data_IF_897769385670
#
_entry.id   IF_897769385670
#
_cell.length_a   1.000
_cell.length_b   1.000
_cell.length_c   1.000
_cell.angle_alpha   90.00
_cell.angle_beta   90.00
_cell.angle_gamma   90.00
#
_symmetry.space_group_name_H-M   'P 1'
#
loop_
_entity.id
_entity.type
_entity.pdbx_description
1 polymer ?
#
# COMPACT_ATOMS: atom_id res chain seq x y z
N UNK A 1 -36.41 33.05 -12.01
CA UNK A 1 -36.08 32.47 -10.75
C UNK A 1 -35.13 31.11 -12.01
N UNK A 2 -33.95 31.44 -11.60
CA UNK A 2 -32.66 30.55 -12.43
C UNK A 2 -32.63 29.42 -11.63
N UNK A 3 -32.37 27.95 -12.29
CA UNK A 3 -32.09 27.23 -11.75
C UNK A 3 -30.29 26.82 -11.72
N UNK A 4 -30.39 26.51 -10.72
CA UNK A 4 -28.84 26.21 -9.69
C UNK A 4 -27.93 25.10 -10.65
N UNK A 5 -27.46 24.67 -11.69
CA UNK A 5 -26.73 23.58 -11.90
C UNK A 5 -26.50 22.97 -10.81
N UNK A 6 -26.51 21.34 -10.80
CA UNK A 6 -26.50 20.60 -9.74
C UNK A 6 -24.97 20.08 -10.25
N UNK A 7 -24.01 19.91 -8.88
CA UNK A 7 -22.59 19.72 -9.10
C UNK A 7 -22.54 18.36 -9.68
N UNK A 8 -22.16 17.32 -11.15
CA UNK A 8 -22.16 16.49 -12.00
C UNK A 8 -21.00 16.03 -11.59
N UNK A 9 -20.35 14.93 -10.53
CA UNK A 9 -19.29 14.34 -10.77
C UNK A 9 -18.20 14.26 -9.45
N UNK A 10 -18.57 14.11 -7.91
CA UNK A 10 -17.91 14.27 -6.82
C UNK A 10 -18.36 12.98 -6.18
N UNK A 11 -17.13 12.35 -6.14
CA UNK A 11 -17.20 10.74 -5.47
C UNK A 11 -17.41 10.97 -3.43
N UNK A 12 -18.62 10.24 -3.35
CA UNK A 12 -18.80 10.67 -2.21
C UNK A 12 -17.84 9.75 -1.38
N UNK A 13 -17.23 10.76 0.26
CA UNK A 13 -15.93 9.83 0.95
C UNK A 13 -16.70 9.89 2.05
N UNK A 14 -17.46 8.10 1.98
CA UNK A 14 -17.78 7.55 2.77
C UNK A 14 -16.90 6.12 3.37
N UNK A 15 -15.87 6.26 2.43
CA UNK A 15 -14.64 4.81 3.20
C UNK A 15 -14.00 5.81 4.73
N UNK A 16 -14.57 5.31 5.60
CA UNK A 16 -14.28 5.72 6.97
C UNK A 16 -12.71 4.74 7.35
N UNK A 17 -11.74 5.10 8.54
CA UNK A 17 -10.84 5.08 8.83
C UNK A 17 -10.84 3.14 8.56
N UNK A 18 -12.23 2.21 9.46
CA UNK A 18 -12.05 1.05 9.23
C UNK A 18 -12.40 0.23 8.56
N UNK A 19 -12.65 0.81 7.05
CA UNK A 19 -12.74 0.47 5.67
C UNK A 19 -11.03 0.32 5.34
N UNK A 20 -10.60 1.49 5.25
CA UNK A 20 -9.05 1.45 4.87
C UNK A 20 -8.50 0.28 5.63
N UNK A 21 -8.29 -0.24 6.79
CA UNK A 21 -7.80 -1.12 7.55
C UNK A 21 -8.21 -2.22 7.02
N UNK A 22 -9.50 -2.50 6.74
CA UNK A 22 -10.15 -3.79 6.29
C UNK A 22 -9.80 -3.97 5.44
N UNK A 23 -9.17 -3.06 4.08
CA UNK A 23 -8.56 -3.38 2.56
C UNK A 23 -7.10 -3.60 2.85
N UNK A 24 -6.69 -2.80 3.75
CA UNK A 24 -5.30 -3.40 3.90
C UNK A 24 -5.25 -4.75 4.49
N UNK A 25 -5.30 -5.06 5.40
CA UNK A 25 -5.72 -6.60 6.02
C UNK A 25 -6.27 -7.52 4.89
N UNK A 26 -7.15 -7.28 4.04
CA UNK A 26 -7.41 -7.91 2.99
C UNK A 26 -6.65 -8.74 2.24
N UNK A 27 -6.00 -7.17 1.71
CA UNK A 27 -5.14 -7.56 0.56
C UNK A 27 -3.54 -8.06 1.36
N UNK A 28 -3.10 -7.67 2.50
CA UNK A 28 -2.06 -8.37 3.23
C UNK A 28 -2.25 -9.94 3.35
N UNK A 29 -3.12 -10.58 3.81
CA UNK A 29 -3.57 -11.29 4.43
C UNK A 29 -4.18 -12.53 3.39
N UNK A 30 -4.37 -11.95 2.04
CA UNK A 30 -4.29 -13.22 0.94
C UNK A 30 -3.90 -14.17 0.46
N UNK A 31 -3.54 -13.58 -0.80
CA UNK A 31 -2.30 -14.31 -1.72
C UNK A 31 -1.31 -14.82 -0.90
N UNK A 32 -0.85 -14.05 0.04
CA UNK A 32 0.47 -14.08 0.27
C UNK A 32 0.69 -15.15 1.46
N UNK A 33 0.16 -15.45 2.48
CA UNK A 33 -0.11 -15.83 3.57
C UNK A 33 0.23 -17.87 3.46
N UNK A 34 -0.59 -17.83 2.65
CA UNK A 34 -0.94 -19.19 2.07
C UNK A 34 0.34 -19.90 1.62
N UNK A 35 1.19 -19.76 0.68
CA UNK A 35 2.16 -19.57 0.06
C UNK A 35 3.76 -19.65 0.34
N UNK A 36 4.01 -18.15 0.94
CA UNK A 36 5.23 -17.94 1.74
C UNK A 36 6.08 -18.44 2.89
N UNK A 37 5.22 -18.93 4.18
CA UNK A 37 5.52 -19.39 4.87
C UNK A 37 6.39 -20.96 4.63
N UNK A 38 5.39 -21.51 4.20
CA UNK A 38 5.82 -23.00 3.63
C UNK A 38 7.37 -23.27 2.99
N UNK A 39 7.51 -21.80 1.78
CA UNK A 39 8.88 -21.95 0.95
C UNK A 39 9.68 -21.08 2.18
N UNK A 40 9.82 -20.23 2.87
CA UNK A 40 10.48 -19.75 3.75
C UNK A 40 10.57 -21.08 4.93
N UNK A 41 9.72 -21.98 5.08
CA UNK A 41 10.19 -23.45 6.24
C UNK A 41 10.85 -24.20 5.44
N UNK A 42 10.81 -24.47 4.37
CA UNK A 42 11.76 -25.44 3.31
C UNK A 42 13.45 -24.60 3.03
N UNK A 43 13.44 -23.41 3.04
CA UNK A 43 15.20 -22.85 3.17
C UNK A 43 15.75 -22.47 4.57
N UNK A 44 15.26 -22.84 5.55
CA UNK A 44 15.79 -22.60 6.70
C UNK A 44 15.25 -23.72 7.43
N UNK A 45 16.41 -24.46 8.02
CA UNK A 45 15.99 -25.54 8.64
C UNK A 45 16.13 -25.68 9.89
N UNK A 46 15.81 -24.78 10.77
CA UNK A 46 15.80 -24.49 11.96
C UNK A 46 14.56 -23.61 12.10
N UNK A 47 13.67 -23.73 13.24
CA UNK A 47 12.63 -22.85 14.23
C UNK A 47 12.87 -21.68 14.34
N UNK A 48 13.99 -21.26 14.65
CA UNK A 48 15.21 -19.97 15.13
C UNK A 48 15.40 -19.39 14.30
N UNK A 49 15.35 -19.87 13.03
CA UNK A 49 15.54 -19.24 11.53
C UNK A 49 14.60 -18.24 10.99
N UNK A 50 13.86 -19.48 11.29
CA UNK A 50 12.19 -19.21 10.74
C UNK A 50 11.75 -18.24 11.48
N UNK A 51 11.42 -18.05 12.44
CA UNK A 51 11.08 -16.81 13.45
C UNK A 51 11.58 -15.10 13.66
N UNK A 52 13.32 -15.51 12.99
CA UNK A 52 14.20 -14.65 13.11
C UNK A 52 13.93 -13.85 11.70
N UNK A 53 13.70 -14.55 10.82
CA UNK A 53 13.11 -14.34 9.20
C UNK A 53 11.91 -13.40 8.90
N UNK A 54 11.00 -13.85 9.95
CA UNK A 54 9.20 -13.21 9.88
C UNK A 54 9.61 -11.80 11.22
N UNK A 55 10.42 -11.66 11.82
CA UNK A 55 10.83 -10.73 12.80
C UNK A 55 11.71 -9.91 11.80
N UNK A 56 12.62 -9.91 11.16
CA UNK A 56 13.24 -9.49 10.04
C UNK A 56 12.36 -8.80 9.29
N UNK A 57 11.20 -9.27 8.55
CA UNK A 57 10.32 -9.28 7.65
C UNK A 57 9.42 -8.00 8.36
N UNK A 58 8.96 -8.66 9.22
CA UNK A 58 8.26 -7.18 10.00
C UNK A 58 8.19 -6.12 10.19
N UNK A 59 9.94 -5.81 10.78
CA UNK A 59 10.44 -4.70 10.50
C UNK A 59 10.72 -3.65 9.53
N UNK A 60 11.10 -4.88 8.87
CA UNK A 60 11.54 -3.68 7.39
C UNK A 60 10.02 -3.62 7.08
N UNK A 61 9.06 -4.04 7.00
CA UNK A 61 8.19 -3.84 6.56
C UNK A 61 7.19 -2.88 7.33
N UNK A 62 7.66 -2.42 8.49
CA UNK A 62 6.83 -2.04 9.80
C UNK A 62 7.67 -0.08 9.38
N UNK A 63 9.49 0.12 9.06
CA UNK A 63 9.79 0.86 8.13
C UNK A 63 9.57 1.37 7.27
N UNK A 64 9.56 0.55 6.15
CA UNK A 64 8.83 1.30 4.92
C UNK A 64 7.18 1.38 5.09
N UNK A 65 6.26 1.31 6.35
CA UNK A 65 5.07 1.94 5.80
C UNK A 65 5.30 2.92 6.50
N UNK A 66 6.06 3.08 7.74
CA UNK A 66 6.48 4.30 8.18
C UNK A 66 6.75 5.64 7.57
N UNK A 67 7.50 5.38 6.16
CA UNK A 67 7.60 6.34 5.23
C UNK A 67 6.93 6.89 4.05
N UNK A 68 6.03 5.19 4.18
CA UNK A 68 4.76 5.90 2.82
C UNK A 68 3.73 6.49 3.39
N UNK A 69 3.30 6.19 5.11
CA UNK A 69 2.39 6.58 5.95
C UNK A 69 2.74 8.57 6.10
N UNK A 70 3.50 8.68 5.89
CA UNK A 70 4.74 10.64 6.28
C UNK A 70 3.71 10.90 4.98
N UNK A 71 4.38 10.30 3.95
CA UNK A 71 4.26 10.19 2.50
C UNK A 71 2.31 10.82 2.02
N UNK A 72 2.00 9.78 2.17
CA UNK A 72 0.65 9.67 2.31
C UNK A 72 -0.42 11.15 2.95
N UNK A 73 0.11 10.92 4.08
CA UNK A 73 -0.63 12.66 4.76
C UNK A 73 0.40 13.74 4.04
N UNK A 74 1.24 13.93 3.73
CA UNK A 74 1.62 14.98 2.55
C UNK A 74 1.28 15.12 1.94
N UNK A 75 0.50 14.27 1.11
CA UNK A 75 -0.02 14.57 -0.29
C UNK A 75 -1.30 13.52 -0.38
N UNK A 76 -2.51 13.86 -0.08
CA UNK A 76 -3.77 13.03 0.03
C UNK A 76 -4.69 13.34 -1.22
N UNK A 77 -3.59 12.76 -2.26
CA UNK A 77 -4.27 12.38 -3.26
C UNK A 77 -4.38 11.40 -3.88
N UNK A 78 -5.43 10.84 -4.58
CA UNK A 78 -5.81 9.42 -5.67
C UNK A 78 -4.42 9.26 -6.07
N UNK A 79 -3.65 7.82 -6.13
CA UNK A 79 -2.74 7.34 -7.32
C UNK A 79 -1.19 6.72 -6.01
N UNK A 80 -1.43 6.43 -4.88
CA UNK A 80 -0.21 5.98 -4.19
C UNK A 80 0.92 6.03 -4.85
N UNK A 81 2.04 5.31 -4.97
CA UNK A 81 3.34 5.27 -4.95
C UNK A 81 3.43 5.94 -6.08
N UNK A 82 2.84 6.04 -7.24
CA UNK A 82 2.84 6.39 -9.03
C UNK A 82 2.88 8.66 -8.30
N UNK A 83 1.97 8.54 -7.44
CA UNK A 83 1.92 9.95 -7.18
C UNK A 83 3.26 10.87 -6.52
N UNK A 84 3.58 9.84 -5.66
CA UNK A 84 5.03 10.42 -4.88
C UNK A 84 6.16 10.12 -5.60
N UNK A 85 6.38 8.70 -6.76
CA UNK A 85 7.70 8.83 -7.97
C UNK A 85 6.96 10.06 -8.71
N UNK A 86 6.34 10.50 -9.04
CA UNK A 86 5.72 11.90 -10.01
C UNK A 86 6.19 12.55 -9.79
N UNK A 87 5.47 13.08 -8.74
CA UNK A 87 6.13 14.47 -7.51
C UNK A 87 7.94 14.83 -7.57
N UNK A 88 8.42 13.61 -7.25
CA UNK A 88 9.80 13.82 -6.63
C UNK A 88 10.53 13.52 -7.95
N UNK A 89 10.49 12.72 -8.86
CA UNK A 89 11.35 12.31 -10.23
C UNK A 89 10.54 13.06 -11.07
N UNK A 90 9.52 13.16 -11.07
CA UNK A 90 8.58 13.92 -12.86
C UNK A 90 8.15 12.82 -13.45
N UNK A 91 7.57 12.39 -14.47
CA UNK A 91 6.60 11.89 -15.63
C UNK A 91 7.29 10.76 -15.79
N UNK A 92 8.25 10.48 -15.92
CA UNK A 92 9.03 9.57 -16.55
C UNK A 92 9.19 8.08 -15.28
N UNK A 93 9.59 8.75 -14.25
CA UNK A 93 9.41 8.15 -12.96
C UNK A 93 7.92 7.65 -12.54
N UNK A 94 7.47 8.54 -12.42
CA UNK A 94 5.87 8.29 -12.34
C UNK A 94 5.43 7.08 -13.18
N UNK A 95 5.73 7.52 -14.73
CA UNK A 95 5.46 6.33 -15.89
C UNK A 95 5.67 4.61 -15.31
N UNK A 96 7.17 4.34 -14.82
CA UNK A 96 7.50 3.32 -14.67
C UNK A 96 7.08 2.96 -13.29
N UNK A 97 7.11 3.41 -12.21
CA UNK A 97 6.42 2.98 -11.00
C UNK A 97 4.79 2.78 -11.00
N UNK A 98 3.98 3.43 -12.08
CA UNK A 98 2.60 3.04 -12.65
C UNK A 98 2.65 1.91 -13.63
N UNK A 99 3.28 2.18 -13.83
CA UNK A 99 3.53 0.35 -15.06
C UNK A 99 3.74 -0.90 -14.12
N UNK A 100 4.60 -0.44 -13.02
CA UNK A 100 5.32 -1.64 -12.40
C UNK A 100 4.09 -1.98 -11.47
N UNK A 101 2.88 -1.13 -10.89
CA UNK A 101 2.09 -1.87 -9.98
C UNK A 101 0.68 -2.05 -10.26
N UNK A 102 0.25 -2.16 -11.76
CA UNK A 102 -0.27 -2.96 -12.41
C UNK A 102 -0.62 -3.76 -12.99
#
# INVERSE_FOLDING_TARGET
>A
MSATPGSKGRLLQVLGIWFGVAVIIGNTIGAGIMRTPSEVARQLPTTSGYLLAWLLGGVYAALGVAALAELGVLMPRSGGQYVFARHVFGPFAGFVVGWSDW
#
